data_IF_824147298120
#
_entry.id   IF_824147298120
#
_cell.length_a   1.000
_cell.length_b   1.000
_cell.length_c   1.000
_cell.angle_alpha   90.00
_cell.angle_beta   90.00
_cell.angle_gamma   90.00
#
_symmetry.space_group_name_H-M   'P 1'
#
loop_
_entity.id
_entity.type
_entity.pdbx_description
1 polymer ?
#
# COMPACT_ATOMS: atom_id res chain seq x y z
N UNK A 1 19.64 -5.50 -12.40
CA UNK A 1 19.26 -3.66 -12.47
C UNK A 1 17.84 -3.51 -12.81
N UNK A 2 17.41 -3.81 -14.17
CA UNK A 2 16.38 -3.39 -14.76
C UNK A 2 14.87 -3.63 -13.72
N UNK A 3 14.93 -4.92 -12.84
CA UNK A 3 13.36 -5.15 -12.30
C UNK A 3 13.73 -4.70 -10.91
N UNK A 4 14.91 -4.22 -10.12
CA UNK A 4 14.78 -3.25 -9.51
C UNK A 4 14.60 -1.90 -9.43
N UNK A 5 15.06 -1.26 -10.24
CA UNK A 5 14.23 -0.05 -10.52
C UNK A 5 12.79 -0.28 -10.60
N UNK A 6 12.34 -1.35 -10.88
CA UNK A 6 11.31 -1.05 -11.48
C UNK A 6 10.48 -1.24 -9.76
N UNK A 7 11.02 -2.40 -9.60
CA UNK A 7 10.10 -2.35 -7.73
C UNK A 7 10.47 -1.19 -7.29
N UNK A 8 11.54 -0.31 -7.03
CA UNK A 8 12.13 0.90 -6.67
C UNK A 8 10.93 2.03 -7.20
N UNK A 9 10.34 2.25 -8.75
CA UNK A 9 9.62 2.63 -9.42
C UNK A 9 8.03 2.56 -8.77
N UNK A 10 7.53 1.19 -8.86
CA UNK A 10 6.11 0.96 -8.26
C UNK A 10 5.81 1.49 -6.84
N UNK A 11 7.04 1.35 -5.83
CA UNK A 11 6.85 1.53 -4.28
C UNK A 11 6.42 3.03 -4.58
N UNK A 12 6.73 3.91 -5.47
CA UNK A 12 6.51 5.17 -5.42
C UNK A 12 4.65 5.55 -6.12
N UNK A 13 4.82 4.90 -6.41
CA UNK A 13 2.92 4.74 -7.09
C UNK A 13 2.09 4.09 -5.87
N UNK A 14 2.94 3.37 -4.98
CA UNK A 14 2.17 3.09 -4.10
C UNK A 14 1.79 4.04 -2.89
N UNK A 15 2.71 4.56 -2.75
CA UNK A 15 3.05 6.08 -1.97
C UNK A 15 2.24 6.85 -2.28
N UNK A 16 2.01 7.16 -3.62
CA UNK A 16 1.31 8.56 -4.16
C UNK A 16 -0.37 7.92 -4.22
N UNK A 17 -0.88 6.70 -4.41
CA UNK A 17 -2.32 6.07 -4.30
C UNK A 17 -2.28 6.75 -3.36
N UNK A 18 -1.48 5.73 -2.16
CA UNK A 18 -1.98 5.94 -0.36
C UNK A 18 -2.35 7.45 -0.28
N UNK A 19 -0.95 8.21 -0.64
CA UNK A 19 -1.44 9.82 -0.22
C UNK A 19 -2.83 10.05 -0.91
N UNK A 20 -3.15 9.68 -1.58
CA UNK A 20 -4.52 10.19 -2.77
C UNK A 20 -5.72 9.95 -1.94
N UNK A 21 -5.44 8.65 -1.46
CA UNK A 21 -6.73 7.38 -1.00
C UNK A 21 -6.61 8.02 0.53
N UNK A 22 -5.45 8.33 1.37
CA UNK A 22 -5.70 8.83 2.59
C UNK A 22 -6.58 10.04 2.82
N UNK A 23 -5.75 10.95 1.56
CA UNK A 23 -6.34 12.60 1.78
C UNK A 23 -7.76 12.47 1.32
N UNK A 24 -8.12 11.73 0.45
CA UNK A 24 -9.63 11.82 -0.08
C UNK A 24 -10.58 10.85 1.29
N UNK A 25 -10.01 9.82 1.68
CA UNK A 25 -10.87 9.80 2.66
C UNK A 25 -11.12 10.65 4.20
N UNK A 26 -10.01 10.96 4.28
CA UNK A 26 -9.80 12.15 4.90
C UNK A 26 -10.80 13.34 4.83
N UNK A 27 -10.74 14.08 3.51
CA UNK A 27 -11.56 14.50 3.65
C UNK A 27 -13.17 14.36 3.28
N UNK A 28 -13.31 12.96 3.12
CA UNK A 28 -15.09 12.17 2.98
C UNK A 28 -15.41 12.35 4.64
N UNK A 29 -14.69 12.14 5.55
CA UNK A 29 -15.01 11.91 6.95
C UNK A 29 -15.13 13.33 7.01
N UNK A 30 -14.21 14.97 6.63
CA UNK A 30 -14.11 16.03 7.82
C UNK A 30 -15.32 16.61 6.60
N UNK A 31 -15.97 16.19 5.70
CA UNK A 31 -16.97 16.68 5.36
C UNK A 31 -18.37 16.55 5.02
N UNK A 32 -18.16 14.95 5.90
CA UNK A 32 -19.77 14.22 6.25
C UNK A 32 -20.45 13.58 4.70
N UNK A 33 -19.26 13.78 3.47
CA UNK A 33 -20.14 13.72 2.32
C UNK A 33 -20.17 11.81 2.20
N UNK A 34 -21.07 11.66 1.30
CA UNK A 34 -21.75 10.02 0.60
C UNK A 34 -20.56 9.65 0.22
N UNK A 35 -20.29 7.99 0.26
CA UNK A 35 -19.45 7.28 0.09
C UNK A 35 -19.33 7.24 -1.57
N UNK A 36 -18.56 7.19 -2.64
CA UNK A 36 -18.48 7.10 -3.81
C UNK A 36 -17.34 6.46 -5.06
N UNK A 37 -17.24 6.12 -5.78
CA UNK A 37 -16.46 5.10 -6.45
C UNK A 37 -15.33 6.29 -7.04
N UNK A 38 -15.14 7.21 -6.66
CA UNK A 38 -13.75 8.00 -6.70
C UNK A 38 -12.73 7.22 -5.73
N UNK A 39 -13.34 7.03 -4.08
CA UNK A 39 -12.88 6.42 -3.18
C UNK A 39 -12.61 4.58 -3.11
N UNK A 40 -13.40 4.61 -3.87
CA UNK A 40 -13.38 2.94 -4.41
C UNK A 40 -12.10 2.59 -4.99
N UNK A 41 -12.41 3.84 -6.50
CA UNK A 41 -10.76 3.43 -7.24
C UNK A 41 -9.85 3.95 -6.49
N UNK A 42 -9.65 4.86 -5.80
CA UNK A 42 -8.65 5.23 -5.05
C UNK A 42 -7.71 3.98 -4.33
N UNK A 43 -8.51 3.15 -3.35
CA UNK A 43 -8.67 2.17 -2.88
C UNK A 43 -7.58 0.90 -3.17
N UNK A 44 -8.54 0.88 -4.67
CA UNK A 44 -8.65 -0.28 -5.69
C UNK A 44 -6.95 -0.18 -5.82
N UNK A 45 -6.56 0.70 -6.58
CA UNK A 45 -5.34 1.69 -7.00
C UNK A 45 -3.99 1.25 -6.12
N UNK A 46 -4.52 1.35 -4.95
CA UNK A 46 -3.36 1.66 -3.65
C UNK A 46 -3.14 0.01 -3.68
N UNK A 47 -3.78 -1.06 -3.26
CA UNK A 47 -4.11 -1.95 -2.99
C UNK A 47 -3.44 -3.03 -4.14
N UNK A 48 -3.47 -2.45 -5.91
CA UNK A 48 -3.30 -2.78 -6.65
C UNK A 48 -1.72 -2.69 -6.87
N UNK A 49 -1.01 -1.37 -6.48
CA UNK A 49 0.04 -1.13 -6.30
C UNK A 49 1.26 -1.99 -5.59
N UNK A 50 0.69 -1.88 -4.42
CA UNK A 50 1.24 -2.64 -3.33
C UNK A 50 1.21 -4.33 -3.97
N UNK A 51 0.30 -5.03 -4.21
CA UNK A 51 0.12 -6.33 -4.95
C UNK A 51 1.36 -6.25 -5.71
N UNK A 52 1.21 -5.33 -7.08
CA UNK A 52 2.62 -5.86 -7.72
C UNK A 52 3.65 -5.33 -7.58
N UNK A 53 3.86 -4.56 -6.34
CA UNK A 53 5.20 -4.21 -5.98
C UNK A 53 6.12 -5.40 -5.35
N UNK A 54 4.87 -6.08 -4.25
CA UNK A 54 5.54 -7.27 -3.87
C UNK A 54 5.71 -8.50 -4.59
N UNK A 55 5.03 -8.41 -5.61
CA UNK A 55 5.34 -9.51 -6.81
C UNK A 55 6.60 -9.54 -7.33
N UNK A 56 6.90 -8.02 -8.11
CA UNK A 56 8.08 -7.92 -8.29
C UNK A 56 9.44 -7.89 -7.31
N UNK A 57 9.17 -7.77 -5.62
CA UNK A 57 9.92 -7.90 -4.62
C UNK A 57 10.21 -9.35 -4.50
N UNK A 58 9.28 -10.15 -4.53
CA UNK A 58 9.42 -11.42 -4.50
C UNK A 58 10.44 -12.13 -5.96
N UNK A 59 10.28 -11.87 -6.73
CA UNK A 59 10.93 -11.80 -7.95
C UNK A 59 12.30 -11.60 -7.80
N UNK A 60 12.62 -10.36 -7.26
CA UNK A 60 14.22 -10.06 -6.55
C UNK A 60 14.58 -10.73 -5.81
N UNK A 61 14.50 -11.78 -5.38
CA UNK A 61 14.50 -12.87 -4.19
C UNK A 61 15.61 -13.70 -5.33
N UNK A 62 15.21 -14.00 -6.43
CA UNK A 62 15.23 -15.58 -7.47
C UNK A 62 16.66 -14.64 -8.25
N UNK A 63 16.93 -13.24 -8.02
CA UNK A 63 17.90 -12.61 -8.75
C UNK A 63 19.52 -12.64 -8.68
N UNK A 64 19.53 -12.96 -7.13
CA UNK A 64 20.93 -13.49 -6.91
C UNK A 64 21.35 -12.71 -5.30
N UNK A 65 20.23 -11.39 -5.15
CA UNK A 65 20.71 -10.69 -4.13
C UNK A 65 21.43 -10.64 -2.88
N UNK A 66 21.16 -12.23 -2.57
CA UNK A 66 21.77 -12.99 -1.06
C UNK A 66 20.52 -12.35 0.00
N UNK A 67 20.12 -13.29 1.05
CA UNK A 67 18.94 -13.04 2.15
C UNK A 67 19.77 -12.85 3.56
N UNK A 68 19.31 -12.18 4.15
CA UNK A 68 19.91 -11.26 5.24
C UNK A 68 18.62 -10.72 6.26
N UNK A 69 19.05 -10.86 7.88
CA UNK A 69 18.18 -11.37 8.48
C UNK A 69 16.60 -9.46 7.91
N UNK A 70 17.56 -8.15 7.91
CA UNK A 70 17.08 -7.08 7.85
C UNK A 70 16.22 -7.15 6.65
N UNK A 71 16.72 -7.72 5.23
CA UNK A 71 15.87 -7.83 4.18
C UNK A 71 14.35 -8.98 4.69
N UNK A 72 14.77 -9.89 5.22
CA UNK A 72 13.64 -11.00 6.10
C UNK A 72 12.55 -9.95 6.29
N UNK A 73 12.66 -8.99 7.46
CA UNK A 73 11.80 -8.02 7.98
C UNK A 73 11.13 -7.14 6.71
N UNK A 74 12.18 -6.61 5.76
CA UNK A 74 11.50 -6.10 5.24
C UNK A 74 10.44 -6.66 4.42
N UNK A 75 10.66 -7.75 3.22
CA UNK A 75 9.63 -8.75 2.76
C UNK A 75 8.69 -9.08 3.73
N UNK A 76 8.70 -9.51 4.62
CA UNK A 76 7.55 -9.67 5.64
C UNK A 76 6.57 -8.32 6.16
N UNK A 77 6.87 -7.55 6.26
CA UNK A 77 6.43 -5.98 6.04
C UNK A 77 5.68 -5.41 5.00
N UNK A 78 6.56 -5.65 4.24
CA UNK A 78 5.77 -5.30 2.37
C UNK A 78 4.52 -6.36 2.11
N UNK A 79 4.74 -7.39 2.32
CA UNK A 79 3.63 -8.63 2.16
C UNK A 79 2.61 -8.12 3.29
N UNK A 80 2.94 -7.85 4.27
CA UNK A 80 1.96 -7.64 5.34
C UNK A 80 1.00 -6.26 5.10
N UNK A 81 1.80 -5.14 4.75
CA UNK A 81 0.96 -3.98 3.76
C UNK A 81 0.10 -4.04 2.90
N UNK A 82 0.50 -4.88 1.75
CA UNK A 82 -0.23 -5.67 1.08
C UNK A 82 -1.83 -5.91 1.18
N UNK A 83 -1.47 -7.12 1.84
CA UNK A 83 -2.40 -7.91 2.78
C UNK A 83 -3.49 -6.70 3.75
N UNK A 84 -2.99 -5.78 4.76
CA UNK A 84 -3.74 -4.65 5.41
C UNK A 84 -4.44 -3.95 4.44
N UNK A 85 -3.87 -2.87 3.03
CA UNK A 85 -4.38 -2.66 1.93
C UNK A 85 -5.64 -2.91 1.13
N UNK A 86 -5.64 -4.48 1.15
CA UNK A 86 -6.91 -5.14 0.36
C UNK A 86 -7.65 -5.79 1.36
N UNK A 87 -8.03 -5.32 2.93
CA UNK A 87 -8.77 -5.79 3.24
C UNK A 87 -9.91 -4.95 3.19
N UNK A 88 -10.33 -3.59 3.73
CA UNK A 88 -10.86 -2.38 3.59
C UNK A 88 -11.46 -2.56 2.02
N UNK A 89 -10.75 -2.59 0.79
CA UNK A 89 -11.35 -2.58 -0.18
C UNK A 89 -12.20 -3.86 -0.99
N UNK A 90 -11.54 -4.80 -0.11
CA UNK A 90 -12.37 -6.13 -0.38
C UNK A 90 -13.38 -6.21 0.16
N UNK A 91 -13.49 -5.75 1.68
CA UNK A 91 -14.98 -5.81 2.38
C UNK A 91 -15.81 -4.97 1.66
N UNK A 92 -15.22 -3.33 1.66
CA UNK A 92 -16.52 -2.87 1.10
C UNK A 92 -17.33 -2.64 -0.40
N UNK A 93 -16.35 -3.43 -1.53
CA UNK A 93 -16.97 -3.97 -2.37
C UNK A 93 -18.01 -4.98 -2.81
N UNK A 94 -18.50 -5.75 -1.72
CA UNK A 94 -19.26 -6.25 -1.28
C UNK A 94 -20.52 -5.55 -0.76
N UNK A 95 -20.03 -4.57 0.13
CA UNK A 95 -21.82 -3.85 0.41
C UNK A 95 -22.37 -3.10 -0.46
N UNK A 96 -23.93 -2.82 -0.33
CA UNK A 96 -24.00 -1.74 -0.83
C UNK A 96 -23.70 -0.77 -0.97
N UNK A 97 -23.93 0.67 -1.83
CA UNK A 97 -23.32 1.68 -1.58
C UNK A 97 -23.41 2.71 -0.39
N UNK A 98 -24.77 2.36 -0.19
CA UNK A 98 -25.56 3.76 1.30
C UNK A 98 -24.81 2.72 2.08
N UNK A 99 -24.28 1.51 2.80
CA UNK A 99 -23.04 1.14 3.70
C UNK A 99 -21.88 1.11 3.67
N UNK A 100 -21.38 2.09 2.78
CA UNK A 100 -19.92 2.38 2.63
C UNK A 100 -19.40 3.31 3.35
N UNK A 101 -18.48 3.67 4.03
CA UNK A 101 -18.20 4.76 4.86
C UNK A 101 -16.21 4.92 4.57
N UNK A 102 -15.98 5.87 4.99
CA UNK A 102 -14.63 6.66 4.60
C UNK A 102 -13.47 6.15 5.60
N UNK A 103 -14.31 6.21 7.38
CA UNK A 103 -13.03 6.14 8.52
C UNK A 103 -12.62 4.51 7.72
N UNK A 104 -13.16 3.25 7.66
CA UNK A 104 -12.28 2.12 7.40
C UNK A 104 -11.13 2.27 6.44
N UNK A 105 -11.15 3.09 5.43
CA UNK A 105 -9.88 3.53 4.38
C UNK A 105 -8.80 4.34 5.18
N UNK A 106 -9.12 5.18 5.87
CA UNK A 106 -8.37 6.28 6.76
C UNK A 106 -7.42 5.32 7.28
N UNK A 107 -8.09 4.05 8.95
CA UNK A 107 -7.24 3.53 8.90
C UNK A 107 -6.31 2.76 8.79
N UNK A 108 -7.36 2.13 7.68
CA UNK A 108 -6.53 0.72 6.31
C UNK A 108 -5.60 1.62 5.90
N UNK A 109 -5.48 2.52 5.15
CA UNK A 109 -4.76 3.35 4.26
C UNK A 109 -3.46 3.38 5.32
N UNK A 110 -3.37 4.15 5.87
CA UNK A 110 -2.40 4.60 7.10
C UNK A 110 -2.11 3.64 7.71
N UNK A 111 -2.38 2.13 8.25
CA UNK A 111 -1.95 1.08 8.46
C UNK A 111 -0.97 0.26 7.62
N UNK A 112 -1.11 0.25 6.51
CA UNK A 112 -0.55 0.04 5.36
C UNK A 112 1.01 1.34 5.18
N UNK A 113 0.50 1.99 5.11
CA UNK A 113 1.92 3.04 4.92
C UNK A 113 2.58 3.09 6.38
N UNK A 114 2.25 2.87 6.86
CA UNK A 114 2.95 2.79 8.45
C UNK A 114 3.74 0.96 7.88
N UNK A 115 3.29 0.34 7.73
CA UNK A 115 4.05 -0.76 7.54
C UNK A 115 4.56 -1.12 6.77
N UNK A 116 4.97 -0.81 5.67
CA UNK A 116 5.50 0.12 4.47
C UNK A 116 6.90 0.82 4.43
N UNK A 117 6.40 1.90 5.72
CA UNK A 117 7.92 2.77 6.00
C UNK A 117 8.80 2.13 6.86
N UNK A 118 7.66 0.74 7.66
CA UNK A 118 8.69 0.50 8.49
C UNK A 118 9.77 -0.61 8.13
N UNK A 119 8.75 -1.29 6.98
CA UNK A 119 9.79 -2.10 6.16
C UNK A 119 10.87 -1.68 5.21
N UNK A 120 10.49 -0.83 4.60
CA UNK A 120 11.90 0.06 3.93
C UNK A 120 12.59 0.56 4.92
N UNK A 121 12.58 1.29 6.01
CA UNK A 121 13.67 1.53 7.58
C UNK A 121 14.17 0.33 7.76
N UNK A 122 13.42 -0.34 7.63
CA UNK A 122 14.64 -1.84 8.31
C UNK A 122 15.65 -2.02 7.38
N UNK A 123 15.88 -1.29 6.11
CA UNK A 123 16.86 -1.90 5.22
C UNK A 123 18.18 -0.66 5.62
N UNK A 124 19.11 -1.22 6.19
CA UNK A 124 20.54 0.04 6.21
C UNK A 124 20.49 1.09 4.97
N UNK A 125 20.07 1.65 5.19
CA UNK A 125 21.06 3.50 3.88
C UNK A 125 20.01 3.36 3.14
N UNK A 126 18.92 2.63 3.41
CA UNK A 126 17.40 2.89 2.46
C UNK A 126 16.50 4.21 2.70
N UNK A 127 16.12 4.54 1.60
CA UNK A 127 15.24 5.87 1.63
C UNK A 127 14.02 5.47 1.35
N UNK A 128 12.96 6.48 2.10
CA UNK A 128 11.30 6.41 1.34
C UNK A 128 11.33 7.18 0.49
N UNK A 129 12.31 8.48 -0.15
CA UNK A 129 12.13 9.16 -1.08
C UNK A 129 13.63 9.28 -2.20
N UNK A 130 14.50 8.64 -1.84
CA UNK A 130 15.95 8.40 -2.38
C UNK A 130 16.31 7.41 -2.04
#
# INVERSE_FOLDING_TARGET
MFVYHTHSGIRYLALLFGILALGYALYGVATGRPYDQRMRKLAGYFAVTFHVNVLIGVALLFTGTGFYPQLGIHVLAMIGAAVVAQIVPSVMRRRPMEERTFMPHVVNVAAALALMVFGVLSIPGASIVG
#
